data_IF_782913626643
#
_entry.id   IF_782913626643
#
_cell.length_a   1.000
_cell.length_b   1.000
_cell.length_c   1.000
_cell.angle_alpha   90.00
_cell.angle_beta   90.00
_cell.angle_gamma   90.00
#
_symmetry.space_group_name_H-M   'P 1'
#
loop_
_entity.id
_entity.type
_entity.pdbx_description
1 polymer ?
#
# COMPACT_ATOMS: atom_id res chain seq x y z
N UNK A 1 28.79 13.94 -7.96
CA UNK A 1 27.95 14.70 -7.71
C UNK A 1 26.70 13.44 -6.91
N UNK A 2 27.37 13.39 -5.62
CA UNK A 2 26.60 12.45 -4.71
C UNK A 2 25.05 12.86 -4.81
N UNK A 3 24.35 11.24 -5.18
CA UNK A 3 22.96 11.27 -4.67
C UNK A 3 23.02 11.31 -3.23
N UNK A 4 22.06 12.26 -2.83
CA UNK A 4 21.54 12.79 -1.59
C UNK A 4 20.89 10.92 -1.00
N UNK A 5 21.90 10.77 0.30
CA UNK A 5 21.18 9.64 0.88
C UNK A 5 19.79 9.81 0.90
N UNK A 6 18.46 9.42 0.25
CA UNK A 6 17.35 9.27 0.55
C UNK A 6 16.37 7.79 0.62
N UNK A 7 17.85 6.66 1.00
CA UNK A 7 17.53 5.46 1.19
C UNK A 7 18.55 5.07 2.11
N UNK A 8 19.03 6.04 3.21
CA UNK A 8 19.23 5.34 4.40
C UNK A 8 18.67 5.05 5.74
N UNK A 9 18.09 4.06 5.18
CA UNK A 9 17.29 3.67 6.39
C UNK A 9 17.70 3.02 7.73
N UNK A 10 18.39 3.71 7.96
CA UNK A 10 19.42 3.86 9.44
C UNK A 10 19.11 5.23 10.18
N UNK A 11 18.20 5.68 9.82
CA UNK A 11 17.86 7.20 10.99
C UNK A 11 17.12 6.64 11.91
N UNK A 12 17.92 7.28 12.84
CA UNK A 12 17.19 6.86 14.35
C UNK A 12 15.58 7.56 14.25
N UNK A 13 15.02 6.67 14.41
CA UNK A 13 13.91 7.20 14.50
C UNK A 13 13.48 7.87 15.86
N UNK A 14 14.20 9.18 16.10
CA UNK A 14 13.36 10.10 16.82
C UNK A 14 12.24 9.74 17.11
N UNK A 15 11.52 10.07 18.50
CA UNK A 15 10.07 10.20 18.89
C UNK A 15 9.56 10.81 17.92
N UNK A 16 10.07 12.35 17.43
CA UNK A 16 9.42 12.87 16.22
C UNK A 16 9.51 12.15 14.86
N UNK A 17 10.01 11.20 14.37
CA UNK A 17 9.70 10.45 13.67
C UNK A 17 8.66 9.26 13.21
N UNK A 18 8.65 8.81 14.74
CA UNK A 18 6.93 7.93 15.07
C UNK A 18 5.80 9.12 14.70
N UNK A 19 6.12 9.78 15.51
CA UNK A 19 4.59 11.19 15.30
C UNK A 19 4.45 11.62 14.11
N UNK A 20 5.89 12.18 13.17
CA UNK A 20 5.40 12.11 11.87
C UNK A 20 4.73 11.19 10.82
N UNK A 21 5.02 10.29 11.24
CA UNK A 21 4.65 9.20 10.43
C UNK A 21 2.54 8.39 10.90
N UNK A 22 2.73 9.09 12.09
CA UNK A 22 1.19 8.96 12.88
C UNK A 22 0.44 9.72 12.13
N UNK A 23 1.15 10.94 11.89
CA UNK A 23 0.78 12.10 11.18
C UNK A 23 0.16 11.74 9.83
N UNK A 24 1.11 11.36 9.11
CA UNK A 24 1.01 10.93 7.78
C UNK A 24 0.23 9.90 7.96
N UNK A 25 -0.07 8.64 8.53
CA UNK A 25 -1.10 7.62 8.05
C UNK A 25 -2.70 8.51 8.73
N UNK A 26 -2.41 9.52 9.63
CA UNK A 26 -3.88 9.97 9.84
C UNK A 26 -4.62 10.92 8.89
N UNK A 27 -3.29 11.17 8.28
CA UNK A 27 -3.86 12.18 6.94
C UNK A 27 -4.34 11.72 5.86
N UNK A 28 -3.20 10.35 5.71
CA UNK A 28 -3.85 10.09 4.64
C UNK A 28 -5.16 9.15 4.26
N UNK A 29 -5.56 8.34 5.97
CA UNK A 29 -6.72 7.70 6.48
C UNK A 29 -7.75 8.75 6.06
N UNK A 30 -7.94 10.19 6.73
CA UNK A 30 -9.20 10.96 6.30
C UNK A 30 -9.30 11.34 4.85
N UNK A 31 -8.44 11.23 3.89
CA UNK A 31 -8.69 11.77 2.43
C UNK A 31 -9.07 10.59 2.32
N UNK A 32 -8.39 9.36 2.24
CA UNK A 32 -9.11 8.01 2.20
C UNK A 32 -10.57 7.52 2.44
N UNK A 33 -10.92 8.05 3.53
CA UNK A 33 -12.61 8.06 3.88
C UNK A 33 -13.11 8.53 3.17
N UNK A 34 -12.75 10.24 3.00
CA UNK A 34 -13.58 11.02 1.98
C UNK A 34 -13.64 10.76 1.12
N UNK A 35 -12.75 10.28 -0.01
CA UNK A 35 -12.76 9.98 -0.95
C UNK A 35 -13.70 8.65 -1.24
N UNK A 36 -13.86 7.50 0.09
CA UNK A 36 -14.33 6.71 0.03
C UNK A 36 -15.87 6.82 -0.13
N UNK A 37 -16.21 7.71 0.94
CA UNK A 37 -17.64 8.41 0.90
C UNK A 37 -18.02 8.96 -0.40
N UNK A 38 -17.40 10.18 -1.04
CA UNK A 38 -18.10 10.37 -2.47
C UNK A 38 -17.75 9.25 -3.27
N UNK A 39 -16.87 8.99 -3.68
CA UNK A 39 -17.17 7.90 -4.39
C UNK A 39 -17.92 6.75 -4.96
N UNK A 40 -18.24 6.26 -3.77
CA UNK A 40 -18.77 4.52 -3.07
C UNK A 40 -20.02 4.64 -2.29
N UNK A 41 -20.14 5.92 -1.27
CA UNK A 41 -21.30 6.19 -0.65
C UNK A 41 -21.11 4.89 0.54
N UNK A 42 -19.91 4.77 0.97
CA UNK A 42 -19.83 4.04 1.62
C UNK A 42 -19.73 4.78 3.48
N UNK A 43 -20.66 4.51 4.52
CA UNK A 43 -20.29 4.74 5.38
C UNK A 43 -19.28 5.12 6.20
N UNK A 44 -19.26 7.03 6.81
CA UNK A 44 -17.87 7.65 7.05
C UNK A 44 -17.30 6.82 7.78
N UNK A 45 -18.27 6.23 9.12
CA UNK A 45 -18.04 5.46 11.05
C UNK A 45 -17.57 4.23 10.17
N UNK A 46 -17.67 3.29 9.64
CA UNK A 46 -17.24 2.49 9.42
C UNK A 46 -16.06 1.99 8.53
N UNK A 47 -16.13 3.45 7.51
CA UNK A 47 -14.56 3.55 6.61
C UNK A 47 -13.53 4.17 7.09
N UNK A 48 -13.91 4.94 8.58
CA UNK A 48 -12.94 5.22 9.33
C UNK A 48 -12.28 4.11 10.22
N UNK A 49 -13.29 3.36 10.72
CA UNK A 49 -12.68 1.95 11.34
C UNK A 49 -11.52 0.97 10.62
N UNK A 50 -12.32 0.83 9.86
CA UNK A 50 -11.53 0.25 8.74
C UNK A 50 -9.95 0.60 8.23
N UNK A 51 -10.12 2.25 8.14
CA UNK A 51 -8.79 2.62 7.96
C UNK A 51 -7.90 2.61 9.21
N UNK A 52 -8.92 3.36 10.31
CA UNK A 52 -7.94 2.87 11.48
C UNK A 52 -7.32 1.31 12.18
N UNK A 53 -7.49 0.22 11.16
CA UNK A 53 -7.28 -0.87 11.85
C UNK A 53 -6.12 -1.31 10.65
N UNK A 54 -6.34 -0.72 8.94
CA UNK A 54 -5.17 -0.88 8.33
C UNK A 54 -3.95 -0.15 9.04
N UNK A 55 -3.97 1.23 9.24
CA UNK A 55 -3.36 2.13 10.00
C UNK A 55 -2.56 1.17 10.74
N UNK A 56 -2.88 0.44 11.81
CA UNK A 56 -2.99 -0.11 12.51
C UNK A 56 -2.00 -1.61 12.82
N UNK A 57 -2.16 -1.70 11.74
CA UNK A 57 -1.83 -3.26 11.11
C UNK A 57 -0.21 -2.36 10.66
N UNK A 58 -0.72 -1.75 10.02
CA UNK A 58 0.59 -0.92 9.21
C UNK A 58 1.50 -0.68 9.80
N UNK A 59 1.44 0.29 11.16
CA UNK A 59 2.42 0.60 12.68
C UNK A 59 3.06 -0.18 13.26
N UNK A 60 2.09 -1.56 13.52
CA UNK A 60 2.89 -3.06 14.13
C UNK A 60 3.64 -3.45 13.10
N UNK A 61 3.64 -3.59 11.78
CA UNK A 61 4.31 -3.54 10.80
C UNK A 61 6.17 -3.11 10.85
N UNK A 62 5.63 -2.17 10.64
CA UNK A 62 6.87 -1.10 10.71
C UNK A 62 7.58 -1.47 12.08
N UNK A 63 6.59 -1.07 13.22
CA UNK A 63 7.33 -1.38 14.62
C UNK A 63 8.11 -3.06 14.57
N UNK A 64 7.73 -3.87 14.20
CA UNK A 64 8.18 -5.32 13.94
C UNK A 64 9.58 -5.07 13.08
N UNK A 65 9.64 -5.01 12.20
CA UNK A 65 11.01 -4.72 11.18
C UNK A 65 11.86 -3.72 11.92
N UNK A 66 11.84 -3.05 12.94
CA UNK A 66 12.66 -2.40 13.37
C UNK A 66 13.41 -3.40 14.64
N UNK A 67 12.34 -3.65 15.87
CA UNK A 67 12.73 -5.07 16.71
C UNK A 67 13.38 -6.14 16.31
N UNK A 68 12.84 -6.58 14.92
CA UNK A 68 13.12 -7.95 14.78
C UNK A 68 14.58 -7.76 13.93
N UNK A 69 16.12 -8.65 14.41
CA UNK A 69 17.04 -8.16 13.74
C UNK A 69 17.26 -9.14 12.25
N UNK A 70 16.22 -9.15 11.68
CA UNK A 70 16.17 -9.31 10.22
C UNK A 70 15.85 -8.79 9.04
N UNK A 71 17.14 -8.82 8.35
CA UNK A 71 17.21 -7.95 6.99
C UNK A 71 15.71 -8.14 6.29
N UNK A 72 14.68 -7.82 6.89
CA UNK A 72 13.47 -7.92 6.32
C UNK A 72 12.46 -6.73 5.86
N UNK A 73 12.45 -6.62 4.77
CA UNK A 73 11.52 -5.40 4.37
C UNK A 73 9.83 -5.51 5.74
N UNK A 74 9.67 -3.97 6.33
CA UNK A 74 8.40 -3.78 6.80
C UNK A 74 7.09 -5.11 5.77
N UNK A 75 7.23 -4.49 4.32
CA UNK A 75 5.89 -4.81 3.68
C UNK A 75 5.56 -6.53 4.34
N UNK A 76 6.91 -6.79 4.32
CA UNK A 76 6.42 -8.40 4.45
C UNK A 76 5.78 -8.65 5.85
N UNK A 77 6.58 -7.84 7.05
CA UNK A 77 5.72 -8.11 8.22
C UNK A 77 4.28 -7.72 8.46
N UNK A 78 3.65 -6.29 7.50
CA UNK A 78 2.61 -5.98 7.29
C UNK A 78 2.04 -6.92 6.72
N UNK A 79 2.20 -7.44 5.68
CA UNK A 79 1.29 -8.52 4.84
C UNK A 79 1.19 -10.01 5.71
N UNK A 80 2.16 -10.46 6.23
CA UNK A 80 1.93 -11.79 7.20
C UNK A 80 1.55 -11.24 8.16
N UNK A 81 0.92 -10.38 8.87
CA UNK A 81 -0.10 -9.47 10.10
C UNK A 81 -1.40 -9.52 9.32
N UNK A 82 -1.40 -9.00 8.27
CA UNK A 82 -2.96 -8.65 7.76
C UNK A 82 -3.74 -9.55 7.38
N UNK A 83 -2.48 -10.61 6.83
CA UNK A 83 -3.25 -12.17 6.63
C UNK A 83 -3.49 -13.25 7.74
N UNK A 84 -2.84 -12.89 8.71
CA UNK A 84 -3.11 -13.68 10.38
C UNK A 84 -4.07 -13.32 10.81
N UNK A 85 -4.21 -11.82 10.90
CA UNK A 85 -5.71 -11.13 11.32
C UNK A 85 -6.73 -11.69 10.62
N UNK A 86 -6.98 -11.79 9.19
CA UNK A 86 -7.69 -11.59 8.38
C UNK A 86 -7.84 -13.42 8.05
N UNK A 87 -7.26 -14.13 8.98
CA UNK A 87 -8.03 -15.48 8.40
C UNK A 87 -8.89 -16.10 9.37
N UNK A 88 -9.67 -17.04 8.18
CA UNK A 88 -11.44 -17.32 8.72
C UNK A 88 -10.40 -18.68 9.84
N UNK A 89 -11.50 -18.20 11.69
CA UNK A 89 -11.04 -19.07 12.94
C UNK A 89 -10.49 -18.40 13.56
N UNK A 90 -10.10 -16.96 13.48
CA UNK A 90 -9.45 -16.38 14.31
C UNK A 90 -10.58 -15.51 14.70
N UNK A 91 -10.80 -15.22 15.98
CA UNK A 91 -12.20 -14.17 16.46
C UNK A 91 -12.59 -12.91 16.22
N UNK A 92 -11.07 -12.45 15.73
CA UNK A 92 -11.29 -10.76 15.30
C UNK A 92 -11.22 -10.81 13.90
N UNK A 93 -11.36 -12.13 13.22
CA UNK A 93 -11.50 -11.56 11.59
C UNK A 93 -12.78 -11.12 10.80
N UNK A 94 -14.01 -11.67 11.97
CA UNK A 94 -15.01 -11.15 11.45
C UNK A 94 -15.10 -9.69 11.36
N UNK A 95 -14.45 -9.35 12.77
CA UNK A 95 -14.96 -7.78 13.21
C UNK A 95 -13.95 -6.74 11.79
N UNK A 96 -12.71 -7.58 11.80
CA UNK A 96 -11.69 -6.91 10.57
C UNK A 96 -12.00 -6.57 9.46
N UNK A 97 -12.01 -8.07 8.63
CA UNK A 97 -13.23 -8.03 7.63
C UNK A 97 -14.43 -7.28 7.13
N UNK A 98 -15.11 -7.19 7.94
CA UNK A 98 -16.45 -6.26 8.38
C UNK A 98 -16.03 -4.97 7.97
N UNK A 99 -15.18 -4.28 8.48
CA UNK A 99 -14.87 -3.40 8.65
C UNK A 99 -13.64 -2.59 7.50
N UNK A 100 -12.97 -3.42 7.18
CA UNK A 100 -11.84 -3.54 6.41
C UNK A 100 -12.27 -3.49 4.54
N UNK A 101 -13.45 -4.31 4.30
CA UNK A 101 -14.20 -4.25 3.32
C UNK A 101 -15.23 -3.38 3.08
N UNK A 102 -15.52 -1.91 4.03
CA UNK A 102 -15.88 -0.74 3.65
C UNK A 102 -15.16 -0.06 3.31
N UNK A 103 -14.04 -0.03 2.87
CA UNK A 103 -12.87 0.87 2.56
C UNK A 103 -11.90 -0.35 1.08
N UNK A 104 -12.82 1.27 0.20
CA UNK A 104 -12.73 0.72 -1.23
C UNK A 104 -11.35 0.15 -1.57
N UNK A 105 -10.97 -0.63 -2.25
CA UNK A 105 -9.33 -0.63 -2.28
C UNK A 105 -8.67 0.78 -3.66
N UNK A 106 -9.95 1.32 -4.25
CA UNK A 106 -9.73 2.22 -5.26
C UNK A 106 -9.68 3.43 -5.03
N UNK A 107 -10.09 3.81 -3.61
CA UNK A 107 -10.30 5.13 -3.08
C UNK A 107 -8.82 4.97 -2.21
N UNK A 108 -8.19 4.23 -1.60
CA UNK A 108 -6.77 4.11 -1.22
C UNK A 108 -5.29 4.52 -2.38
N UNK A 109 -5.94 3.82 -3.44
CA UNK A 109 -4.94 3.49 -4.57
C UNK A 109 -5.25 5.18 -4.83
N UNK A 110 -5.91 6.27 -5.34
CA UNK A 110 -6.28 7.03 -5.93
C UNK A 110 -5.79 8.13 -4.88
N UNK A 111 -5.70 7.81 -3.89
CA UNK A 111 -4.67 8.84 -2.60
C UNK A 111 -3.59 8.71 -3.06
N UNK A 112 -3.21 7.53 -3.35
CA UNK A 112 -1.27 6.70 -3.34
C UNK A 112 -0.81 7.83 -4.74
N UNK A 113 -1.89 7.37 -5.80
CA UNK A 113 -1.53 7.79 -7.11
C UNK A 113 -1.50 9.69 -6.91
N UNK A 114 -2.44 10.20 -6.22
CA UNK A 114 -2.11 11.56 -5.83
C UNK A 114 -0.68 12.07 -5.53
N UNK A 115 -0.10 11.54 -3.75
CA UNK A 115 0.84 11.74 -3.27
C UNK A 115 2.20 11.35 -4.54
N UNK A 116 2.03 10.40 -5.49
CA UNK A 116 3.09 9.93 -6.39
C UNK A 116 3.20 10.91 -7.50
N UNK A 117 2.28 11.15 -7.97
CA UNK A 117 2.04 12.79 -9.05
C UNK A 117 2.82 13.50 -8.08
N UNK A 118 2.80 14.18 -7.26
CA UNK A 118 3.31 15.06 -6.55
C UNK A 118 4.27 15.09 -6.45
N UNK A 119 5.18 13.83 -6.09
CA UNK A 119 6.45 13.35 -6.16
C UNK A 119 7.10 13.42 -7.58
N UNK A 120 6.36 12.82 -8.51
CA UNK A 120 6.76 13.19 -9.62
C UNK A 120 7.08 14.65 -10.40
N UNK A 121 6.22 15.60 -9.83
CA UNK A 121 6.07 16.58 -10.13
C UNK A 121 7.18 17.62 -9.76
N UNK A 122 7.72 17.07 -8.35
CA UNK A 122 8.91 17.72 -7.90
C UNK A 122 10.62 17.27 -7.96
N UNK A 123 10.38 16.17 -9.13
CA UNK A 123 11.44 15.44 -9.98
C UNK A 123 11.41 15.76 -11.63
N UNK A 124 10.40 16.82 -12.07
CA UNK A 124 9.91 16.73 -13.41
C UNK A 124 11.30 17.14 -14.44
N UNK A 125 12.55 17.52 -13.69
CA UNK A 125 13.88 17.71 -14.45
C UNK A 125 14.24 16.73 -14.48
N UNK A 126 14.29 15.30 -14.21
CA UNK A 126 15.31 14.11 -13.65
C UNK A 126 14.21 13.51 -14.96
N UNK A 127 12.77 13.54 -14.86
CA UNK A 127 11.76 12.99 -15.71
C UNK A 127 11.94 13.30 -17.56
N UNK A 128 12.49 14.64 -17.24
CA UNK A 128 12.50 15.03 -19.03
C UNK A 128 13.80 14.64 -19.67
N UNK A 129 14.80 14.19 -18.59
CA UNK A 129 16.01 13.34 -19.10
C UNK A 129 15.91 11.88 -19.55
N UNK A 130 14.96 11.34 -18.74
CA UNK A 130 14.54 9.64 -19.57
C UNK A 130 14.33 10.39 -20.58
N UNK A 131 13.53 11.32 -21.31
CA UNK A 131 12.58 11.28 -22.27
C UNK A 131 11.66 10.12 -23.26
N UNK A 132 11.96 9.83 -23.86
CA UNK A 132 11.06 8.37 -24.95
C UNK A 132 11.45 7.44 -23.86
N UNK A 133 12.56 7.02 -23.63
CA UNK A 133 13.00 6.37 -23.32
C UNK A 133 11.90 5.16 -21.76
N UNK A 134 11.33 6.72 -20.99
CA UNK A 134 10.24 6.28 -20.11
C UNK A 134 9.85 5.62 -20.44
N UNK A 135 9.00 6.62 -21.46
CA UNK A 135 7.58 5.98 -22.14
C UNK A 135 7.56 4.41 -22.73
N UNK A 136 8.64 4.08 -23.72
CA UNK A 136 8.95 2.79 -23.65
C UNK A 136 9.04 1.52 -22.25
N UNK A 137 9.61 1.89 -21.58
CA UNK A 137 9.78 1.31 -20.12
C UNK A 137 8.60 1.32 -19.86
N UNK A 138 8.00 2.20 -19.34
CA UNK A 138 6.45 2.23 -18.98
C UNK A 138 5.24 1.10 -19.59
N UNK A 139 5.53 1.14 -20.79
CA UNK A 139 4.79 0.49 -21.79
C UNK A 139 4.88 -1.33 -21.60
N UNK A 140 6.20 -0.97 -21.51
CA UNK A 140 6.92 -2.62 -21.60
C UNK A 140 6.44 -3.38 -19.86
N UNK A 141 6.58 -2.39 -19.15
CA UNK A 141 6.14 -2.85 -17.41
C UNK A 141 4.61 -2.88 -17.77
N UNK A 142 4.10 -2.27 -17.66
CA UNK A 142 2.45 -2.77 -18.05
C UNK A 142 2.50 -4.19 -18.83
N UNK A 143 2.87 -3.85 -20.52
CA UNK A 143 1.97 -5.38 -20.89
C UNK A 143 2.85 -6.44 -19.97
N UNK A 144 4.29 -6.42 -20.06
CA UNK A 144 4.56 -7.36 -19.00
C UNK A 144 3.75 -7.85 -17.42
N UNK A 145 3.04 -7.13 -16.73
CA UNK A 145 2.56 -7.40 -15.48
C UNK A 145 1.25 -8.33 -15.91
N UNK A 146 0.77 -7.26 -16.94
CA UNK A 146 -0.49 -7.68 -17.50
C UNK A 146 -0.51 -9.26 -18.14
N UNK A 147 0.09 -9.80 -18.98
CA UNK A 147 0.66 -11.11 -19.33
C UNK A 147 1.03 -11.68 -18.46
N UNK A 148 1.82 -11.62 -17.54
CA UNK A 148 2.58 -11.96 -16.45
C UNK A 148 1.51 -12.59 -15.70
N UNK A 149 0.39 -11.70 -15.19
CA UNK A 149 -0.72 -11.89 -14.37
C UNK A 149 -1.96 -13.31 -15.06
N UNK A 150 -2.35 -12.62 -16.39
CA UNK A 150 -2.62 -13.35 -16.98
C UNK A 150 -2.31 -14.93 -17.38
N UNK A 151 -0.92 -15.28 -17.36
CA UNK A 151 -0.76 -16.13 -17.75
C UNK A 151 -0.32 -17.19 -16.05
N UNK A 152 -0.22 -16.28 -14.94
CA UNK A 152 -0.46 -17.33 -13.83
C UNK A 152 -1.57 -17.42 -13.40
N UNK A 153 -2.57 -16.49 -13.98
CA UNK A 153 -3.96 -16.88 -13.42
C UNK A 153 -4.40 -18.49 -14.52
N UNK A 154 -4.66 -18.03 -15.39
CA UNK A 154 -4.71 -18.92 -16.73
C UNK A 154 -3.98 -20.84 -16.41
N UNK A 155 -2.90 -20.63 -15.49
CA UNK A 155 -2.61 -21.79 -15.07
C UNK A 155 -2.85 -22.31 -13.86
N UNK A 156 -3.12 -21.21 -12.77
CA UNK A 156 -3.84 -22.11 -11.97
C UNK A 156 -5.03 -22.41 -11.99
N UNK A 157 -5.76 -21.47 -12.88
CA UNK A 157 -7.41 -22.24 -14.01
C UNK A 157 -7.21 -23.17 -14.04
N UNK A 158 -6.19 -23.82 -14.74
CA UNK A 158 -5.98 -25.33 -15.58
C UNK A 158 -5.89 -26.19 -14.36
N UNK A 159 -5.15 -25.51 -13.38
CA UNK A 159 -4.74 -27.21 -12.29
C UNK A 159 -5.69 -27.10 -11.60
N UNK A 160 -6.85 -26.10 -11.23
CA UNK A 160 -7.60 -25.96 -10.49
C UNK A 160 -9.22 -26.70 -11.05
N UNK A 161 -8.99 -26.97 -12.15
CA UNK A 161 -10.15 -27.63 -13.07
C UNK A 161 -11.26 -26.60 -13.18
N UNK A 162 -11.24 -25.36 -13.01
CA UNK A 162 -12.13 -24.41 -12.86
C UNK A 162 -12.32 -24.00 -14.30
N UNK A 163 -13.44 -23.88 -14.97
CA UNK A 163 -13.55 -23.46 -16.66
C UNK A 163 -12.80 -21.79 -16.44
N UNK A 164 -12.36 -21.50 -17.57
CA UNK A 164 -12.46 -20.20 -17.72
C UNK A 164 -13.30 -19.10 -18.05
#
# INVERSE_FOLDING_TARGET
MKMPDLIDGSENVSVHGIFNWILLLAIFSVITVIGNYIGYKHPITDSLVGMAILSLITLVGVWMERYLPLNISSIIYISVIGIVVALPGMPTSNFVLHYVSQVELLSVVTVFLAYVGIGMGKSWNEFKTLGARAIIITILVIASTYLGSAIVAHIVLVMTGVPA
#
